data_IF_643531068704
#
_entry.id   IF_643531068704
#
_cell.length_a   1.000
_cell.length_b   1.000
_cell.length_c   1.000
_cell.angle_alpha   90.00
_cell.angle_beta   90.00
_cell.angle_gamma   90.00
#
_symmetry.space_group_name_H-M   'P 1'
#
loop_
_entity.id
_entity.type
_entity.pdbx_description
1 polymer ?
#
# COMPACT_ATOMS: atom_id res chain seq x y z
N UNK A 1 -4.04 1.64 12.05
CA UNK A 1 -3.75 1.94 10.07
C UNK A 1 -5.01 3.61 10.03
N UNK A 2 -4.33 4.84 9.21
CA UNK A 2 -5.07 5.87 8.96
C UNK A 2 -6.50 5.24 7.20
N UNK A 3 -7.41 5.86 7.39
CA UNK A 3 -8.09 5.61 6.35
C UNK A 3 -7.69 6.09 5.23
N UNK A 4 -7.66 5.47 3.81
CA UNK A 4 -7.63 5.95 2.79
C UNK A 4 -8.24 6.91 2.19
N UNK A 5 -8.26 7.91 1.99
CA UNK A 5 -9.24 9.22 1.55
C UNK A 5 -10.03 8.84 0.45
N UNK A 6 -9.64 7.85 -0.49
CA UNK A 6 -9.94 7.38 -1.74
C UNK A 6 -10.68 8.68 -2.44
N UNK A 7 -9.77 9.65 -2.73
CA UNK A 7 -10.36 11.02 -3.50
C UNK A 7 -10.91 10.49 -4.99
N UNK A 8 -9.96 9.33 -6.01
CA UNK A 8 -10.81 8.75 -6.76
C UNK A 8 -12.29 8.63 -6.84
N UNK A 9 -12.98 7.68 -5.64
CA UNK A 9 -13.56 6.75 -5.52
C UNK A 9 -13.71 6.17 -5.97
N UNK A 10 -12.52 5.24 -7.06
CA UNK A 10 -12.58 3.80 -6.96
C UNK A 10 -11.10 3.24 -6.72
N UNK A 11 -10.78 3.58 -5.77
CA UNK A 11 -9.39 2.78 -5.51
C UNK A 11 -9.67 1.21 -4.25
N UNK A 12 -9.10 0.87 -4.73
CA UNK A 12 -9.13 -0.53 -3.54
C UNK A 12 -8.56 -0.43 -2.59
N UNK A 13 -7.83 0.87 -2.25
CA UNK A 13 -7.43 0.56 -0.62
C UNK A 13 -8.32 1.07 0.16
N UNK A 14 -8.98 0.52 1.21
CA UNK A 14 -9.20 1.09 2.26
C UNK A 14 -8.70 1.75 3.77
N UNK A 15 -7.25 1.39 3.44
CA UNK A 15 -6.50 1.76 4.67
C UNK A 15 -5.05 1.95 4.49
N UNK A 16 -4.27 2.40 5.00
CA UNK A 16 -2.85 2.19 5.34
C UNK A 16 -2.15 2.53 6.76
N UNK A 17 -1.10 1.93 6.60
CA UNK A 17 -0.39 2.92 7.66
C UNK A 17 1.27 2.76 7.06
N UNK A 18 1.87 4.16 7.62
CA UNK A 18 3.06 4.19 7.37
C UNK A 18 4.34 3.80 8.78
N UNK A 19 5.12 3.23 8.56
CA UNK A 19 5.99 2.89 9.61
C UNK A 19 7.13 3.50 9.19
N UNK A 20 8.79 2.92 9.74
CA UNK A 20 10.21 3.50 9.28
C UNK A 20 10.48 2.40 8.67
N UNK A 21 10.41 2.96 7.89
CA UNK A 21 10.99 1.80 5.86
C UNK A 21 9.71 1.23 5.40
N UNK A 22 8.95 1.00 6.17
CA UNK A 22 7.54 0.03 5.34
C UNK A 22 6.25 0.61 5.32
N UNK A 23 5.09 0.32 4.80
CA UNK A 23 3.75 0.81 4.67
C UNK A 23 2.88 -0.60 4.69
N UNK A 24 2.29 -0.65 5.55
CA UNK A 24 1.30 -1.57 5.17
C UNK A 24 -0.24 -0.67 4.65
N UNK A 25 -0.95 -1.49 3.66
CA UNK A 25 -1.96 -1.10 2.79
C UNK A 25 -3.09 -2.33 3.26
N UNK A 26 -3.98 -1.88 3.20
CA UNK A 26 -5.53 -2.66 3.78
C UNK A 26 -5.80 -2.85 2.45
N UNK A 27 -6.20 -2.99 1.68
CA UNK A 27 -7.78 -3.75 0.62
C UNK A 27 -8.80 -3.86 1.01
N UNK A 28 -10.02 -3.37 0.06
CA UNK A 28 -11.09 -3.62 0.50
C UNK A 28 -11.38 -4.90 0.40
N UNK A 29 -10.62 -6.12 0.11
CA UNK A 29 -10.84 -7.39 0.08
C UNK A 29 -10.52 -7.76 1.81
N UNK A 30 -10.37 -7.10 2.67
CA UNK A 30 -10.11 -7.49 3.51
C UNK A 30 -8.17 -7.50 3.94
N UNK A 31 -7.87 -8.07 3.20
CA UNK A 31 -6.56 -8.59 2.87
C UNK A 31 -5.24 -6.91 3.39
N UNK A 32 -4.30 -7.25 4.20
CA UNK A 32 -3.34 -6.26 4.71
C UNK A 32 -1.96 -6.73 3.64
N UNK A 33 -1.37 -5.80 2.93
CA UNK A 33 -0.52 -6.25 2.52
C UNK A 33 1.06 -5.21 3.24
N UNK A 34 2.19 -5.36 3.30
CA UNK A 34 3.17 -5.30 4.27
C UNK A 34 4.18 -4.97 3.44
N UNK A 35 4.59 -4.18 2.90
CA UNK A 35 6.15 -3.60 2.09
C UNK A 35 6.94 -2.88 2.84
N UNK A 36 7.86 -3.25 2.87
CA UNK A 36 9.14 -2.65 3.46
C UNK A 36 10.58 -2.56 2.15
N UNK A 37 11.87 -1.76 2.79
CA UNK A 37 12.51 -1.21 1.83
C UNK A 37 13.36 -2.63 0.93
N UNK A 38 13.22 -3.91 2.19
CA UNK A 38 14.09 -5.00 1.95
C UNK A 38 13.25 -5.76 0.61
N UNK A 39 11.53 -5.57 0.86
CA UNK A 39 11.06 -6.38 0.05
C UNK A 39 10.92 -5.71 -1.43
N UNK A 40 10.01 -4.83 -1.22
CA UNK A 40 9.62 -3.67 -2.31
C UNK A 40 10.83 -2.69 -2.82
N UNK A 41 11.61 -2.38 -2.22
CA UNK A 41 12.45 -1.40 -2.53
C UNK A 41 12.39 -0.23 -1.23
N UNK A 42 12.79 0.62 -0.98
CA UNK A 42 12.99 1.78 -0.45
C UNK A 42 12.45 2.77 -0.51
N UNK A 43 12.57 3.23 -2.71
CA UNK A 43 11.86 4.29 -3.57
C UNK A 43 10.74 4.13 -3.82
N UNK A 44 9.89 2.53 -3.67
CA UNK A 44 8.64 2.22 -3.91
C UNK A 44 8.25 2.51 -2.68
N UNK A 45 8.79 2.30 -1.29
CA UNK A 45 7.91 2.12 -0.36
C UNK A 45 8.05 3.95 -0.34
N UNK A 46 8.83 5.38 0.11
CA UNK A 46 8.56 6.18 -0.59
C UNK A 46 7.68 6.90 -1.06
N UNK A 47 7.30 6.38 -2.40
CA UNK A 47 5.95 6.67 -3.54
C UNK A 47 4.64 6.42 -3.08
N UNK A 48 4.94 5.07 -2.42
CA UNK A 48 3.78 4.40 -1.88
C UNK A 48 3.50 5.44 -0.62
N UNK A 49 4.17 5.63 0.17
CA UNK A 49 3.77 6.57 1.46
C UNK A 49 3.30 7.72 0.90
N UNK A 50 3.74 8.61 -0.39
CA UNK A 50 3.51 9.97 -0.44
C UNK A 50 2.50 10.03 -1.02
N UNK A 51 1.84 8.61 -2.01
CA UNK A 51 0.63 8.43 -2.52
C UNK A 51 -0.41 7.87 -1.95
N UNK A 52 -0.10 7.63 -0.60
CA UNK A 52 -1.59 6.88 0.54
C UNK A 52 -1.55 8.62 1.37
N UNK A 53 -0.56 9.56 1.54
CA UNK A 53 -1.16 10.60 2.25
C UNK A 53 -1.60 11.30 1.21
N UNK A 54 -1.49 11.59 -0.12
CA UNK A 54 -2.33 11.99 -1.63
C UNK A 54 -3.90 11.40 -1.07
N UNK A 55 -3.65 10.20 -1.15
CA UNK A 55 -5.18 9.32 -0.97
C UNK A 55 -5.63 9.41 -2.09
N UNK A 56 -4.63 9.52 -2.77
CA UNK A 56 -4.78 9.03 -5.03
C UNK A 56 -3.93 7.98 -5.29
N UNK A 57 -4.09 6.95 -6.33
CA UNK A 57 -3.44 6.53 -7.26
C UNK A 57 -2.49 5.27 -6.53
N UNK A 58 -2.50 5.44 -5.16
CA UNK A 58 -1.83 4.31 -4.51
C UNK A 58 -2.24 3.07 -4.94
N UNK A 59 -3.52 2.41 -5.18
CA UNK A 59 -3.83 1.10 -5.91
C UNK A 59 -3.13 0.90 -7.23
N UNK A 60 -3.51 2.01 -8.19
CA UNK A 60 -2.88 1.70 -9.65
C UNK A 60 -1.11 1.74 -9.26
N UNK A 61 -0.58 2.43 -8.62
CA UNK A 61 0.77 1.99 -8.73
C UNK A 61 1.62 0.81 -8.25
N UNK A 62 0.82 0.15 -7.23
CA UNK A 62 0.71 -0.99 -6.61
C UNK A 62 0.43 -2.29 -8.24
N UNK A 63 -0.78 -1.92 -8.27
CA UNK A 63 -1.21 -2.91 -9.83
C UNK A 63 0.05 -2.64 -10.77
N UNK A 64 0.27 -1.84 -10.85
CA UNK A 64 1.43 -0.99 -12.89
C UNK A 64 2.46 -1.50 -12.10
N UNK A 65 3.20 -1.33 -10.96
CA UNK A 65 4.50 -2.40 -10.81
C UNK A 65 4.42 -3.86 -10.71
N UNK A 66 5.62 -4.27 -11.11
CA UNK A 66 5.51 -6.07 -10.79
C UNK A 66 6.53 -5.83 -9.34
N UNK A 67 7.31 -5.32 -9.23
CA UNK A 67 8.52 -5.40 -7.84
C UNK A 67 7.55 -4.93 -7.24
N UNK A 68 6.70 -4.21 -6.88
CA UNK A 68 5.63 -4.09 -5.42
C UNK A 68 4.25 -5.60 -5.83
N UNK A 69 4.20 -5.33 -6.31
CA UNK A 69 2.75 -6.36 -6.70
C UNK A 69 2.93 -7.80 -6.33
N UNK A 70 4.16 -8.30 -6.19
CA UNK A 70 4.59 -9.38 -5.86
C UNK A 70 5.89 -9.41 -4.70
N UNK A 71 6.18 -8.28 -4.44
CA UNK A 71 7.25 -8.01 -3.36
C UNK A 71 6.93 -7.29 -1.76
N UNK A 72 5.83 -7.96 -1.86
CA UNK A 72 4.91 -7.23 -0.46
C UNK A 72 5.75 -8.49 0.44
N UNK A 73 6.42 -7.98 2.01
CA UNK A 73 7.18 -8.66 2.83
C UNK A 73 6.19 -9.54 3.52
N UNK A 74 4.93 -9.64 3.54
CA UNK A 74 4.02 -10.05 3.96
C UNK A 74 2.15 -9.79 3.64
N UNK A 75 1.12 -10.48 4.10
CA UNK A 75 0.22 -10.45 3.70
C UNK A 75 -0.82 -11.14 4.49
N UNK A 76 -1.59 -10.57 5.53
CA UNK A 76 -2.20 -10.83 6.27
C UNK A 76 -4.10 -10.45 5.97
N UNK A 77 -4.75 -11.85 6.17
CA UNK A 77 -5.94 -11.71 5.73
C UNK A 77 -6.72 -11.64 7.21
N UNK A 78 -7.48 -10.44 6.84
CA UNK A 78 -8.98 -10.38 7.95
C UNK A 78 -9.41 -11.88 8.63
N UNK A 79 -9.13 -11.99 9.97
CA UNK A 79 -9.91 -13.61 10.19
C UNK A 79 -11.55 -13.48 10.26
#
# INVERSE_FOLDING_TARGET
MERYRNLSGDSGVEAYALGVGCIAVRFRSGVTYWYTDASAGADHVAEMSRLAQRGLGLSTYISTHDEVSAGYARKDPDD
#
